data_IF_818484474587
#
_entry.id   IF_818484474587
#
_cell.length_a   1.000
_cell.length_b   1.000
_cell.length_c   1.000
_cell.angle_alpha   90.00
_cell.angle_beta   90.00
_cell.angle_gamma   90.00
#
_symmetry.space_group_name_H-M   'P 1'
#
loop_
_entity.id
_entity.type
_entity.pdbx_description
1 polymer ?
#
# COMPACT_ATOMS: atom_id res chain seq x y z
N UNK A 1 5.82 -12.86 -25.32
CA UNK A 1 5.96 -11.28 -26.72
C UNK A 1 7.07 -10.66 -26.16
N UNK A 2 8.11 -10.81 -25.66
CA UNK A 2 8.80 -10.29 -25.25
C UNK A 2 9.00 -8.43 -24.56
N UNK A 3 7.53 -8.14 -24.84
CA UNK A 3 7.37 -6.88 -23.93
C UNK A 3 6.54 -7.10 -22.75
N UNK A 4 6.70 -6.62 -21.29
CA UNK A 4 6.22 -6.32 -20.20
C UNK A 4 4.59 -5.95 -20.63
N UNK A 5 3.54 -6.70 -19.85
CA UNK A 5 2.24 -6.36 -20.16
C UNK A 5 1.71 -5.26 -18.86
N UNK A 6 1.08 -4.48 -18.86
CA UNK A 6 0.91 -3.58 -17.81
C UNK A 6 -1.24 -4.27 -17.69
N UNK A 7 -0.63 -4.59 -15.61
CA UNK A 7 -2.22 -4.64 -15.56
C UNK A 7 -2.72 -3.56 -15.16
N UNK A 8 -4.26 -3.42 -15.77
CA UNK A 8 -4.86 -2.05 -15.27
C UNK A 8 -6.06 -2.71 -14.09
N UNK A 9 -5.80 -1.98 -13.01
CA UNK A 9 -6.60 -1.67 -11.74
C UNK A 9 -7.67 -0.87 -11.73
N UNK A 10 -8.77 -1.23 -11.78
CA UNK A 10 -10.08 -0.17 -11.89
C UNK A 10 -10.33 0.41 -10.23
N UNK A 11 -10.50 1.77 -10.26
CA UNK A 11 -10.70 2.12 -8.77
C UNK A 11 -11.59 1.39 -7.55
N UNK A 12 -12.65 0.85 -8.40
CA UNK A 12 -13.46 0.35 -7.01
C UNK A 12 -12.64 -1.07 -6.35
N UNK A 13 -11.58 -1.70 -7.88
CA UNK A 13 -11.14 -2.79 -7.47
C UNK A 13 -10.14 -2.83 -6.10
N UNK A 14 -9.25 -1.68 -6.10
CA UNK A 14 -8.84 -0.79 -5.13
C UNK A 14 -9.08 -0.55 -3.60
N UNK A 15 -10.10 -0.09 -4.09
CA UNK A 15 -10.79 0.54 -2.49
C UNK A 15 -11.53 -0.84 -2.02
N UNK A 16 -12.39 -1.50 -2.76
CA UNK A 16 -12.50 -2.73 -2.13
C UNK A 16 -11.92 -3.47 -1.29
N UNK A 17 -10.42 -3.62 -2.33
CA UNK A 17 -9.35 -4.56 -1.15
C UNK A 17 -9.04 -3.51 0.09
N UNK A 18 -8.92 -1.65 -0.35
CA UNK A 18 -8.44 -1.43 0.72
C UNK A 18 -9.14 -1.45 2.27
N UNK A 19 -10.64 -0.97 1.70
CA UNK A 19 -11.71 -1.31 2.77
C UNK A 19 -11.98 -2.74 3.40
N UNK A 20 -11.60 -3.81 2.86
CA UNK A 20 -11.60 -5.17 3.35
C UNK A 20 -10.36 -5.21 4.72
N UNK A 21 -9.03 -4.43 4.23
CA UNK A 21 -8.23 -4.56 4.96
C UNK A 21 -8.08 -4.10 6.49
N UNK A 22 -8.64 -2.77 5.94
CA UNK A 22 -8.81 -1.68 7.17
C UNK A 22 -9.83 -2.67 8.08
N UNK A 23 -10.89 -3.23 7.37
CA UNK A 23 -11.86 -4.19 8.68
C UNK A 23 -10.82 -5.50 9.10
N UNK A 24 -10.09 -5.83 8.31
CA UNK A 24 -9.58 -7.42 8.43
C UNK A 24 -8.32 -7.26 9.51
N UNK A 25 -7.60 -6.20 9.44
CA UNK A 25 -6.80 -5.53 10.31
C UNK A 25 -6.85 -5.05 11.36
N UNK A 26 -8.42 -4.49 11.29
CA UNK A 26 -8.51 -3.11 12.42
C UNK A 26 -7.15 -1.92 12.68
N UNK A 27 -6.88 -1.66 11.58
CA UNK A 27 -6.32 -0.51 11.13
C UNK A 27 -6.68 1.03 11.68
N UNK A 28 -6.32 1.87 12.35
CA UNK A 28 -7.31 3.07 12.51
C UNK A 28 -6.04 3.68 13.15
N UNK A 29 -6.41 5.09 13.51
CA UNK A 29 -5.74 5.94 13.63
C UNK A 29 -4.51 6.33 14.62
N UNK A 30 -4.43 5.37 15.60
CA UNK A 30 -3.52 4.59 16.44
C UNK A 30 -2.10 4.21 15.64
N UNK A 31 -2.78 4.02 14.61
CA UNK A 31 -1.41 3.11 13.83
C UNK A 31 -0.28 3.72 12.36
N UNK A 32 0.87 3.02 12.83
CA UNK A 32 1.79 3.40 11.77
C UNK A 32 2.17 2.65 10.92
N UNK A 33 1.85 2.98 9.70
CA UNK A 33 2.25 2.05 8.10
C UNK A 33 3.61 2.47 7.57
N UNK A 34 4.28 1.74 7.32
CA UNK A 34 5.50 2.00 7.20
C UNK A 34 5.55 1.62 5.41
N UNK A 35 5.63 2.69 4.64
CA UNK A 35 6.02 2.48 2.99
C UNK A 35 7.70 1.88 2.89
N UNK A 36 7.47 0.47 2.67
CA UNK A 36 8.84 0.40 2.09
C UNK A 36 8.81 -0.33 0.42
N UNK A 37 7.93 -0.79 0.11
CA UNK A 37 7.23 -1.40 -0.80
C UNK A 37 7.74 -0.62 -2.20
N UNK A 38 8.56 -0.63 -3.20
CA UNK A 38 9.07 0.13 -4.40
C UNK A 38 7.61 0.28 -5.20
N UNK A 39 7.45 2.03 -5.49
CA UNK A 39 6.13 1.70 -6.23
C UNK A 39 5.58 1.12 -7.25
N UNK A 40 6.41 0.71 -8.05
CA UNK A 40 6.58 -0.25 -9.14
C UNK A 40 5.47 -1.81 -8.79
N UNK A 41 5.92 -2.42 -7.67
CA UNK A 41 4.95 -3.24 -7.37
C UNK A 41 3.89 -2.87 -6.53
N UNK A 42 2.43 -4.02 -6.35
CA UNK A 42 1.44 -3.34 -5.81
C UNK A 42 0.84 -3.22 -4.97
N UNK A 43 1.82 -4.34 -3.94
CA UNK A 43 2.15 -4.07 -2.51
C UNK A 43 2.20 -2.76 -2.01
N UNK A 44 2.49 -2.40 -2.49
CA UNK A 44 2.86 -0.38 -2.48
C UNK A 44 1.34 0.20 -2.20
N UNK A 45 0.78 -0.41 -3.01
CA UNK A 45 -0.51 0.40 -3.04
C UNK A 45 -1.44 0.49 -1.52
N UNK A 46 -0.96 -0.61 -1.04
CA UNK A 46 -2.26 -0.80 -0.05
C UNK A 46 -0.97 0.05 1.41
N UNK A 47 0.13 -0.02 1.33
CA UNK A 47 1.00 0.80 2.05
C UNK A 47 0.88 2.37 2.16
N UNK A 48 0.72 2.89 0.78
CA UNK A 48 0.39 4.39 0.56
C UNK A 48 -0.97 4.63 0.88
N UNK A 49 -2.30 3.85 0.64
CA UNK A 49 -3.38 4.66 0.71
C UNK A 49 -4.98 4.10 2.02
N UNK A 50 -4.02 2.51 2.22
CA UNK A 50 -4.90 2.60 3.84
C UNK A 50 -4.59 3.02 4.89
N UNK A 51 -3.09 3.62 5.48
CA UNK A 51 -3.30 4.64 6.70
C UNK A 51 -4.31 5.76 6.26
N UNK A 52 -4.14 6.63 5.26
CA UNK A 52 -4.59 7.72 4.72
C UNK A 52 -6.56 7.42 4.70
N UNK A 53 -6.48 6.47 4.43
CA UNK A 53 -8.07 5.81 4.71
C UNK A 53 -8.88 5.54 5.91
N UNK A 54 -7.77 5.22 7.07
CA UNK A 54 -7.80 4.98 8.39
C UNK A 54 -7.71 5.62 8.95
N UNK A 55 -6.89 7.03 8.62
CA UNK A 55 -6.77 8.00 9.47
C UNK A 55 -5.33 7.53 10.17
N UNK A 56 -4.76 6.69 9.91
CA UNK A 56 -3.20 6.19 10.22
C UNK A 56 -2.37 7.22 9.90
N UNK A 57 -1.26 7.42 10.60
CA UNK A 57 0.26 8.12 10.03
C UNK A 57 0.87 7.06 8.84
N UNK A 58 1.35 7.42 8.00
CA UNK A 58 2.29 6.89 6.92
C UNK A 58 3.45 7.12 7.20
N UNK A 59 4.82 6.34 7.44
CA UNK A 59 5.70 6.51 7.73
C UNK A 59 6.63 6.67 6.51
N UNK A 60 7.55 7.10 5.84
CA UNK A 60 8.52 6.68 4.38
C UNK A 60 9.37 6.17 5.26
N UNK A 61 10.18 4.87 4.68
CA UNK A 61 11.27 4.13 4.46
C UNK A 61 12.35 4.98 3.76
N UNK A 62 13.85 5.22 4.14
CA UNK A 62 14.93 6.26 3.62
C UNK A 62 14.60 5.60 2.54
N UNK A 63 15.56 5.77 1.04
CA UNK A 63 15.81 5.31 -0.21
C UNK A 63 16.55 4.43 -0.04
N UNK A 64 16.40 3.33 -0.70
CA UNK A 64 17.40 1.97 -0.30
C UNK A 64 17.31 1.11 1.27
N UNK A 65 16.39 1.51 1.92
CA UNK A 65 15.60 0.77 3.47
C UNK A 65 14.89 -0.41 2.94
N UNK A 66 14.86 -0.54 1.78
CA UNK A 66 13.80 -2.02 1.77
C UNK A 66 14.53 -2.78 1.40
N UNK A 67 15.96 -2.76 1.28
CA UNK A 67 17.11 -3.84 1.09
C UNK A 67 17.25 -4.28 2.65
N UNK A 68 17.87 -3.24 2.81
CA UNK A 68 18.46 -3.58 4.63
C UNK A 68 17.39 -4.02 5.62
N UNK A 69 17.20 -5.65 6.44
CA UNK A 69 16.67 -5.86 7.17
C UNK A 69 16.48 -4.83 8.28
#
# INVERSE_FOLDING_TARGET
TGTPKGVMNEHLGVVNRLLWARDAYQVNSQDRVLQKTPFGFDVSVWEFFLPLLAGAELVMARPGGHQDP
#
